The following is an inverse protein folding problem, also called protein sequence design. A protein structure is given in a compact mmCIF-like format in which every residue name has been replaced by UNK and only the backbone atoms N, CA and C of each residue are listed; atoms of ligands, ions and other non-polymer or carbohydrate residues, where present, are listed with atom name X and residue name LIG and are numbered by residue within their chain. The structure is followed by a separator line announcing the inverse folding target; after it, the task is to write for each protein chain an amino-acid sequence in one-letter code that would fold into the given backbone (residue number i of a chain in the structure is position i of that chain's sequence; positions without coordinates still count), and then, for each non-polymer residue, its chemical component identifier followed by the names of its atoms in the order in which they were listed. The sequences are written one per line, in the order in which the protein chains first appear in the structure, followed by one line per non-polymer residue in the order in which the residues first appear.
data_IF_986895328326
#
_entry.id   IF_986895328326
#
_cell.length_a   1.000
_cell.length_b   1.000
_cell.length_c   1.000
_cell.angle_alpha   90.00
_cell.angle_beta   90.00
_cell.angle_gamma   90.00
#
_symmetry.space_group_name_H-M   'P 1'
#
loop_
_entity.id
_entity.type
_entity.pdbx_description
1 polymer ?
#
# COMPACT_ATOMS: atom_id res chain seq x y z
N UNK A 1 25.73 -57.33 -13.11
CA UNK A 1 26.02 -56.74 -11.58
C UNK A 1 25.29 -55.36 -12.10
N UNK A 2 24.67 -54.15 -11.31
CA UNK A 2 24.50 -52.92 -11.49
C UNK A 2 22.91 -52.36 -11.65
N UNK A 3 22.03 -53.12 -11.38
CA UNK A 3 20.60 -52.45 -11.43
C UNK A 3 20.17 -51.48 -10.47
N UNK A 4 20.76 -51.78 -9.47
CA UNK A 4 20.19 -51.53 -8.38
C UNK A 4 21.20 -49.81 -8.42
N UNK A 5 22.03 -49.47 -9.08
CA UNK A 5 22.91 -48.15 -9.07
C UNK A 5 21.83 -47.30 -10.19
N UNK A 6 21.01 -47.75 -10.95
CA UNK A 6 20.10 -46.64 -11.71
C UNK A 6 19.13 -46.34 -11.26
N UNK A 7 18.46 -47.43 -10.18
CA UNK A 7 17.21 -46.80 -9.34
C UNK A 7 17.39 -46.05 -8.34
N UNK A 8 18.59 -46.15 -7.65
CA UNK A 8 19.04 -45.49 -6.20
C UNK A 8 19.60 -43.80 -6.94
N UNK A 9 19.92 -43.46 -8.56
CA UNK A 9 20.70 -42.37 -9.06
C UNK A 9 19.40 -41.63 -9.39
N UNK A 10 17.84 -41.97 -9.51
CA UNK A 10 16.72 -41.51 -10.11
C UNK A 10 16.19 -41.51 -8.63
N UNK A 11 16.18 -41.96 -7.95
CA UNK A 11 15.15 -42.09 -6.67
C UNK A 11 16.14 -40.90 -6.03
N UNK A 12 17.38 -40.89 -5.77
CA UNK A 12 17.88 -39.29 -5.68
C UNK A 12 17.77 -37.93 -6.34
N UNK A 13 17.64 -38.04 -7.68
CA UNK A 13 17.64 -36.92 -8.62
C UNK A 13 15.86 -36.24 -8.54
N UNK A 14 14.64 -37.46 -8.18
CA UNK A 14 13.32 -36.87 -7.66
C UNK A 14 13.38 -36.12 -6.63
N UNK A 15 14.32 -36.90 -5.33
CA UNK A 15 14.14 -36.64 -3.66
C UNK A 15 14.69 -34.76 -4.14
N UNK A 16 15.52 -34.75 -4.63
CA UNK A 16 16.43 -33.53 -4.80
C UNK A 16 15.40 -32.26 -5.89
N UNK A 17 14.43 -32.53 -6.93
CA UNK A 17 14.05 -31.88 -7.56
C UNK A 17 12.83 -31.90 -6.42
N UNK A 18 11.98 -32.33 -5.49
CA UNK A 18 10.76 -32.05 -4.80
C UNK A 18 11.36 -30.92 -3.61
N UNK A 19 13.08 -30.94 -3.07
CA UNK A 19 13.75 -30.48 -2.44
C UNK A 19 13.43 -29.02 -2.91
N UNK A 20 14.02 -28.87 -3.93
CA UNK A 20 14.29 -27.80 -4.90
C UNK A 20 12.89 -27.22 -5.14
N UNK A 21 11.68 -27.56 -5.23
CA UNK A 21 10.47 -27.52 -5.40
C UNK A 21 9.35 -26.51 -4.18
N UNK A 22 10.17 -27.27 -2.89
CA UNK A 22 9.76 -26.95 -1.82
C UNK A 22 10.43 -25.50 -1.51
N UNK A 23 11.35 -25.02 -1.92
CA UNK A 23 12.10 -23.57 -1.59
C UNK A 23 11.80 -22.38 -2.93
N UNK A 24 10.69 -22.54 -3.52
CA UNK A 24 10.16 -21.57 -4.15
C UNK A 24 8.82 -20.88 -3.79
N UNK A 25 8.27 -20.95 -2.61
CA UNK A 25 7.56 -20.03 -2.25
C UNK A 25 7.96 -18.71 -2.71
N UNK A 26 6.94 -18.18 -2.95
CA UNK A 26 7.00 -16.47 -3.26
C UNK A 26 6.92 -16.13 -1.84
N UNK A 27 7.34 -15.21 -0.84
CA UNK A 27 7.40 -14.58 0.11
C UNK A 27 6.17 -13.60 -0.42
N UNK A 28 4.73 -13.68 0.29
CA UNK A 28 3.86 -12.28 -0.18
C UNK A 28 4.18 -11.82 0.47
N UNK A 29 4.97 -10.10 -0.02
CA UNK A 29 6.14 -8.85 0.99
C UNK A 29 3.98 -8.59 1.18
N UNK A 30 4.22 -8.19 2.67
CA UNK A 30 2.60 -7.81 3.34
C UNK A 30 2.51 -6.11 2.21
N UNK A 31 1.12 -6.10 1.67
CA UNK A 31 0.90 -5.03 0.92
C UNK A 31 0.83 -3.86 2.11
N UNK A 32 1.76 -3.01 1.54
CA UNK A 32 1.61 -1.52 2.59
C UNK A 32 0.33 -1.13 2.23
N UNK A 33 -0.37 -0.98 3.17
CA UNK A 33 -1.76 -0.20 3.09
C UNK A 33 -1.28 1.08 3.33
N UNK A 34 -1.22 2.29 2.29
CA UNK A 34 -0.48 3.16 2.22
C UNK A 34 -2.08 3.99 1.85
N UNK A 35 -2.63 5.37 1.58
CA UNK A 35 -3.57 6.20 1.53
C UNK A 35 -2.55 7.54 1.12
N UNK A 36 -3.17 8.29 0.20
CA UNK A 36 -2.96 9.89 -0.21
C UNK A 36 -3.71 10.61 -0.01
N UNK A 37 -3.39 11.08 0.84
CA UNK A 37 -4.81 12.42 1.67
C UNK A 37 -3.85 13.99 1.15
N UNK A 38 -4.91 14.36 0.23
CA UNK A 38 -4.58 15.82 -0.10
C UNK A 38 -5.28 16.92 0.89
N UNK A 39 -4.47 17.80 0.59
CA UNK A 39 -5.20 18.37 2.06
C UNK A 39 -4.45 19.79 2.24
N UNK A 40 -5.01 20.92 2.81
CA UNK A 40 -4.38 22.50 2.63
C UNK A 40 -3.62 22.86 3.44
N UNK A 41 -2.10 23.47 2.97
CA UNK A 41 -1.42 24.22 3.93
C UNK A 41 -1.66 24.48 4.89
N UNK A 42 -2.37 25.39 5.25
CA UNK A 42 -3.58 25.88 6.50
C UNK A 42 -3.78 24.39 7.88
N UNK A 43 -4.34 23.81 6.66
CA UNK A 43 -4.59 21.99 7.96
C UNK A 43 -2.96 21.48 8.57
N UNK A 44 -2.50 21.42 7.53
CA UNK A 44 -1.10 21.19 7.90
C UNK A 44 -0.30 21.69 8.47
N UNK A 45 -0.04 22.79 8.35
CA UNK A 45 1.08 24.13 9.25
C UNK A 45 0.32 24.01 10.73
N UNK A 46 -1.02 23.76 10.65
CA UNK A 46 -1.57 24.13 12.30
C UNK A 46 -1.82 22.70 13.29
N UNK A 47 -0.20 21.87 12.67
CA UNK A 47 -0.10 20.48 13.30
C UNK A 47 -1.42 19.41 13.80
N UNK A 48 -2.24 20.20 13.23
CA UNK A 48 -3.67 18.97 13.57
C UNK A 48 -3.29 17.19 12.79
N UNK A 49 -2.39 17.28 11.98
CA UNK A 49 -2.61 15.80 11.14
C UNK A 49 -1.32 15.25 12.12
N UNK A 50 -0.51 16.28 12.51
CA UNK A 50 0.68 15.50 13.55
C UNK A 50 0.10 14.87 14.61
N UNK A 51 -0.96 14.79 14.79
CA UNK A 51 -1.77 14.78 16.53
C UNK A 51 -2.68 13.32 15.82
N UNK A 52 -3.57 13.35 15.20
CA UNK A 52 -4.39 12.81 14.25
C UNK A 52 -3.68 11.74 13.48
N UNK A 53 -2.97 11.66 12.72
CA UNK A 53 -2.32 10.63 12.00
C UNK A 53 -1.56 9.48 12.73
N UNK A 54 -0.56 9.63 13.73
CA UNK A 54 -0.22 8.69 14.42
C UNK A 54 -1.25 7.69 15.06
N UNK A 55 -2.27 8.57 15.51
CA UNK A 55 -3.75 7.47 16.38
C UNK A 55 -4.84 6.81 15.54
N UNK A 56 -4.71 7.76 14.02
CA UNK A 56 -5.52 7.03 13.06
C UNK A 56 -4.47 5.61 12.75
N UNK A 57 -2.90 5.56 11.83
CA UNK A 57 -1.92 4.61 11.46
C UNK A 57 -1.93 3.73 12.68
N UNK A 58 -1.90 3.86 13.80
CA UNK A 58 -2.18 3.14 14.86
C UNK A 58 -3.30 1.89 14.62
N UNK A 59 -4.15 2.47 14.56
CA UNK A 59 -5.78 2.06 14.65
C UNK A 59 -5.91 1.33 13.84
N UNK A 60 -5.43 1.33 12.67
CA UNK A 60 -6.32 1.06 11.22
C UNK A 60 -5.02 0.37 10.50
N UNK A 61 -3.66 0.21 10.95
CA UNK A 61 -2.55 0.06 10.00
C UNK A 61 -2.45 0.19 8.51
N UNK A 62 -3.86 1.42 8.16
CA UNK A 62 -2.95 2.74 7.08
C UNK A 62 -1.86 3.21 7.51
N UNK A 63 -0.72 3.40 6.48
CA UNK A 63 -0.04 4.72 6.46
C UNK A 63 -0.67 5.75 5.78
N UNK A 64 -0.32 6.96 6.04
CA UNK A 64 -0.87 8.69 5.37
C UNK A 64 -0.03 9.10 5.20
N UNK A 65 -0.11 9.06 3.64
CA UNK A 65 0.50 10.16 2.91
C UNK A 65 -0.27 11.43 2.64
N UNK A 66 0.24 12.46 3.29
CA UNK A 66 -0.15 13.99 2.82
C UNK A 66 0.19 14.51 1.98
N UNK A 67 -0.09 15.25 1.00
CA UNK A 67 0.22 16.32 0.18
C UNK A 67 -1.00 17.76 0.53
N UNK A 68 0.44 18.54 1.08
CA UNK A 68 -0.58 20.27 1.37
C UNK A 68 -0.66 20.75 0.31
N UNK A 69 -1.74 21.11 -0.14
CA UNK A 69 -1.86 22.36 -1.22
C UNK A 69 -2.98 22.61 -1.34
N UNK A 70 -3.64 24.30 -2.15
CA UNK A 70 -4.38 24.94 -2.01
C UNK A 70 -6.05 23.94 -1.75
N UNK A 71 -7.05 24.46 -1.70
CA UNK A 71 -8.39 23.60 -2.24
C UNK A 71 -8.72 23.00 -3.51
N UNK A 72 -8.48 23.85 -4.11
CA UNK A 72 -8.96 24.38 -5.76
C UNK A 72 -7.44 22.93 -6.28
N UNK A 73 -6.42 22.88 -5.71
CA UNK A 73 -5.57 21.64 -6.54
C UNK A 73 -5.88 20.49 -5.69
N UNK A 74 -6.37 20.34 -4.23
CA UNK A 74 -6.92 19.00 -3.73
C UNK A 74 -8.09 18.32 -4.03
N UNK A 75 -8.91 19.45 -5.05
CA UNK A 75 -9.40 18.86 -5.23
C UNK A 75 -9.27 18.27 -6.87
N UNK A 76 -8.60 19.25 -7.62
CA UNK A 76 -7.99 18.62 -8.95
C UNK A 76 -7.35 17.29 -9.15
N UNK A 77 -6.68 16.76 -7.87
CA UNK A 77 -6.39 15.68 -7.71
C UNK A 77 -7.05 14.80 -7.14
N UNK A 78 -8.30 15.19 -6.30
CA UNK A 78 -9.08 13.59 -6.35
C UNK A 78 -9.87 13.90 -7.46
N UNK A 79 -10.09 14.37 -8.33
CA UNK A 79 -10.88 14.16 -9.43
C UNK A 79 -9.97 13.10 -10.72
N UNK A 80 -8.63 13.66 -10.69
CA UNK A 80 -7.81 12.69 -11.60
C UNK A 80 -7.45 11.24 -10.93
N UNK A 81 -7.76 11.07 -9.72
CA UNK A 81 -7.32 9.75 -8.91
C UNK A 81 -5.93 9.81 -8.33
N UNK A 82 -5.69 10.81 -7.99
CA UNK A 82 -3.92 10.92 -7.15
C UNK A 82 -3.94 10.71 -6.24
N UNK A 83 -5.22 11.43 -5.47
CA UNK A 83 -5.48 11.09 -3.94
C UNK A 83 -6.70 10.05 -3.97
N UNK A 84 -6.24 9.50 -2.70
CA UNK A 84 -7.69 8.91 -2.16
C UNK A 84 -8.32 9.33 -1.61
N UNK A 85 -7.91 10.47 -0.08
CA UNK A 85 -8.77 11.45 0.53
C UNK A 85 -8.81 12.55 -0.06
N UNK A 86 -9.52 13.26 0.44
CA UNK A 86 -9.32 14.93 0.27
C UNK A 86 -9.70 15.45 1.36
N UNK A 87 -9.52 16.49 2.11
CA UNK A 87 -9.97 17.64 3.22
C UNK A 87 -9.52 18.93 3.02
N UNK A 88 -10.39 19.43 2.23
CA UNK A 88 -10.48 20.85 2.02
C UNK A 88 -11.33 21.90 2.79
N UNK A 89 -10.56 23.26 2.51
CA UNK A 89 -11.35 24.35 3.21
C UNK A 89 -12.62 25.14 2.39
N UNK A 90 -13.51 24.31 1.53
CA UNK A 90 -14.30 24.78 0.55
C UNK A 90 -15.51 24.28 0.42
N UNK A 91 -16.28 24.55 1.00
CA UNK A 91 -17.78 23.40 1.60
C UNK A 91 -18.67 23.72 -0.26
N UNK A 92 -18.34 24.97 -0.69
CA UNK A 92 -19.43 25.54 -2.21
C UNK A 92 -18.66 24.81 -3.41
N UNK A 93 -17.22 24.71 -3.39
CA UNK A 93 -16.62 24.19 -4.26
C UNK A 93 -16.47 22.30 -4.11
N UNK A 94 -16.72 22.13 -2.57
CA UNK A 94 -16.83 20.51 -2.46
C UNK A 94 -18.40 19.89 -2.98
N UNK A 95 -19.66 21.01 -2.64
CA UNK A 95 -20.47 20.87 -3.04
C UNK A 95 -20.84 20.51 -4.26
N UNK A 96 -20.36 21.29 -5.32
CA UNK A 96 -19.85 20.74 -6.64
C UNK A 96 -19.31 20.36 -7.42
N UNK A 97 -18.57 19.60 -6.38
CA UNK A 97 -17.29 18.46 -6.79
C UNK A 97 -18.02 16.77 -6.63
N UNK A 98 -19.13 16.71 -5.95
CA UNK A 98 -19.64 15.54 -5.67
C UNK A 98 -21.03 15.43 -6.31
N UNK A 99 -22.00 16.83 -6.68
CA UNK A 99 -23.09 16.69 -7.43
C UNK A 99 -22.88 16.21 -8.60
#
# INVERSE_FOLDING_TARGET
MKTGTKREIILSIVVTLLIISGFFYPVRAAEQKSIILATTTSTQDSGLLDALLPVFEKKTGYFVKTIAVGSGQAMAMGQKGEADVMLVHSPAAEKKFVE
#
